data_IF_383408354661
#
_entry.id   IF_383408354661
#
_cell.length_a   1.000
_cell.length_b   1.000
_cell.length_c   1.000
_cell.angle_alpha   90.00
_cell.angle_beta   90.00
_cell.angle_gamma   90.00
#
_symmetry.space_group_name_H-M   'P 1'
#
loop_
_entity.id
_entity.type
_entity.pdbx_description
1 polymer ?
#
# COMPACT_ATOMS: atom_id res chain seq x y z
N UNK A 1 -12.14 8.06 -28.65
CA UNK A 1 -11.29 8.99 -28.87
C UNK A 1 -9.79 9.45 -29.19
N UNK A 2 -9.34 10.36 -29.97
CA UNK A 2 -7.82 10.26 -29.97
C UNK A 2 -7.50 11.71 -30.00
N UNK A 3 -6.51 12.14 -29.65
CA UNK A 3 -5.62 13.55 -29.25
C UNK A 3 -5.42 14.01 -30.71
N UNK A 4 -5.27 15.05 -31.08
CA UNK A 4 -5.44 15.26 -32.32
C UNK A 4 -3.89 16.91 -32.23
N UNK A 5 -4.02 17.50 -31.31
CA UNK A 5 -3.20 18.71 -30.91
C UNK A 5 -2.94 19.17 -29.25
N UNK A 6 -1.95 19.26 -29.03
CA UNK A 6 -1.61 19.90 -27.50
C UNK A 6 -1.40 21.51 -28.13
N UNK A 7 -2.46 22.25 -26.47
CA UNK A 7 -2.54 23.51 -26.84
C UNK A 7 -1.50 24.30 -26.59
N UNK A 8 -1.43 25.30 -27.34
CA UNK A 8 0.05 25.77 -27.51
C UNK A 8 -0.06 27.16 -26.01
N UNK A 9 -1.53 28.12 -26.20
CA UNK A 9 -1.37 29.30 -25.75
C UNK A 9 -2.14 28.43 -24.63
N UNK A 10 -2.75 27.36 -24.25
CA UNK A 10 -3.35 26.75 -23.16
C UNK A 10 -2.82 25.22 -22.99
N UNK A 11 -1.38 25.26 -22.38
CA UNK A 11 -0.62 23.88 -22.36
C UNK A 11 -1.24 22.44 -21.61
N UNK A 12 -2.34 23.08 -20.52
CA UNK A 12 -3.16 21.90 -19.78
C UNK A 12 -4.69 21.09 -20.98
N UNK A 13 -4.22 22.06 -21.99
CA UNK A 13 -5.95 21.37 -22.65
C UNK A 13 -5.13 20.56 -23.66
N UNK A 14 -5.64 19.64 -24.72
CA UNK A 14 -5.64 18.97 -25.79
C UNK A 14 -7.01 18.87 -26.17
N UNK A 15 -7.07 18.85 -27.86
CA UNK A 15 -7.71 19.67 -28.62
C UNK A 15 -8.06 17.69 -28.91
N UNK A 16 -9.50 17.16 -28.89
CA UNK A 16 -9.46 15.62 -28.78
C UNK A 16 -10.85 15.55 -30.21
N UNK A 17 -10.57 14.27 -30.62
CA UNK A 17 -11.90 14.02 -31.58
C UNK A 17 -12.55 12.48 -31.38
N UNK A 18 -13.68 13.02 -31.19
CA UNK A 18 -14.48 11.25 -30.46
C UNK A 18 -14.26 10.50 -31.48
N UNK A 19 -14.49 9.18 -31.48
CA UNK A 19 -14.13 8.14 -32.60
C UNK A 19 -14.76 7.20 -32.35
N UNK A 20 -16.19 7.35 -31.55
CA UNK A 20 -17.37 6.41 -31.34
C UNK A 20 -18.43 6.82 -32.77
N UNK A 21 -18.67 5.62 -33.26
CA UNK A 21 -19.63 5.79 -34.13
C UNK A 21 -20.57 6.98 -34.44
N UNK A 22 -21.48 6.80 -32.84
CA UNK A 22 -22.59 7.86 -32.50
C UNK A 22 -22.28 9.47 -32.50
N UNK A 23 -20.76 9.56 -32.30
CA UNK A 23 -20.05 11.14 -32.11
C UNK A 23 -18.81 10.95 -33.27
N UNK A 24 -18.58 10.50 -33.91
CA UNK A 24 -18.22 10.74 -34.74
C UNK A 24 -17.78 11.89 -35.72
N UNK A 25 -16.55 12.63 -35.63
CA UNK A 25 -16.25 13.71 -35.58
C UNK A 25 -16.46 15.36 -34.81
N UNK A 26 -17.19 14.92 -33.72
CA UNK A 26 -17.13 15.75 -32.59
C UNK A 26 -15.80 16.19 -32.17
N UNK A 27 -15.04 17.55 -32.09
CA UNK A 27 -13.91 17.69 -31.87
C UNK A 27 -14.11 18.90 -30.41
N UNK A 28 -13.23 18.76 -29.44
CA UNK A 28 -13.33 19.66 -28.10
C UNK A 28 -12.10 19.64 -27.64
N UNK A 29 -11.68 20.69 -26.92
CA UNK A 29 -11.10 20.95 -26.35
C UNK A 29 -11.38 20.93 -24.67
N UNK A 30 -10.38 19.34 -24.41
CA UNK A 30 -10.61 18.80 -23.06
C UNK A 30 -9.12 19.39 -21.86
N UNK A 31 -8.87 19.46 -20.81
CA UNK A 31 -8.78 19.55 -19.71
C UNK A 31 -7.83 18.20 -19.87
N UNK A 32 -6.18 18.37 -20.24
CA UNK A 32 -5.56 17.01 -20.26
C UNK A 32 -5.68 15.55 -18.71
N UNK A 33 -5.77 16.37 -18.03
CA UNK A 33 -6.19 15.81 -16.27
C UNK A 33 -7.58 15.52 -16.31
N UNK A 34 -8.05 15.38 -17.20
CA UNK A 34 -9.02 14.30 -17.35
C UNK A 34 -9.27 13.28 -18.40
N UNK A 35 -7.92 13.10 -19.31
CA UNK A 35 -7.70 12.20 -19.97
C UNK A 35 -7.11 11.07 -19.44
N UNK A 36 -7.74 10.07 -19.16
CA UNK A 36 -7.23 8.35 -18.73
C UNK A 36 -6.79 7.25 -19.09
N UNK A 37 -6.83 7.59 -20.83
CA UNK A 37 -6.51 5.82 -21.45
C UNK A 37 -6.83 6.87 -23.09
N UNK A 38 -5.90 5.71 -24.10
CA UNK A 38 -6.24 6.15 -25.38
C UNK A 38 -7.57 5.05 -25.47
N UNK A 39 -8.46 5.34 -26.71
CA UNK A 39 -9.87 4.71 -26.65
C UNK A 39 -9.24 3.13 -26.92
N UNK A 40 -8.42 3.27 -27.70
CA UNK A 40 -8.37 1.70 -28.26
C UNK A 40 -7.76 0.56 -27.36
N UNK A 41 -7.88 1.91 -26.27
CA UNK A 41 -7.38 0.42 -24.50
C UNK A 41 -8.64 0.94 -23.82
N UNK A 42 -9.78 1.19 -24.17
CA UNK A 42 -10.67 1.86 -23.19
C UNK A 42 -10.69 -0.22 -22.09
N UNK A 43 -10.99 -1.26 -23.11
CA UNK A 43 -11.79 -2.06 -22.20
C UNK A 43 -10.55 -2.83 -21.48
N UNK A 44 -9.02 -2.22 -21.77
CA UNK A 44 -8.29 -2.32 -20.59
C UNK A 44 -8.13 -1.93 -19.73
N UNK A 45 -8.21 -1.09 -19.87
CA UNK A 45 -8.29 0.16 -18.64
C UNK A 45 -9.63 -0.14 -17.77
N UNK A 46 -10.88 -0.57 -18.24
CA UNK A 46 -12.22 -0.67 -17.60
C UNK A 46 -11.97 -1.91 -16.70
N UNK A 47 -11.04 -2.86 -17.17
CA UNK A 47 -10.58 -4.50 -16.76
C UNK A 47 -10.08 -3.66 -15.67
N UNK A 48 -9.08 -3.11 -15.53
CA UNK A 48 -7.80 -2.59 -14.84
C UNK A 48 -8.24 -1.81 -13.48
N UNK A 49 -9.40 -1.04 -13.92
CA UNK A 49 -10.12 -0.41 -12.90
C UNK A 49 -10.83 -1.28 -12.14
N UNK A 50 -11.44 -2.03 -12.76
CA UNK A 50 -12.16 -3.28 -12.15
C UNK A 50 -11.58 -4.13 -10.79
N UNK A 51 -10.37 -4.41 -11.26
CA UNK A 51 -9.36 -4.92 -10.25
C UNK A 51 -9.27 -4.35 -9.33
N UNK A 52 -8.66 -2.26 -9.30
CA UNK A 52 -8.67 -2.04 -8.27
C UNK A 52 -9.50 -1.68 -7.50
N UNK A 53 -10.83 -1.55 -7.91
CA UNK A 53 -12.39 -1.02 -6.74
C UNK A 53 -12.29 -2.80 -6.39
N UNK A 54 -12.57 -3.81 -7.01
CA UNK A 54 -12.44 -5.26 -6.48
C UNK A 54 -11.73 -5.40 -5.30
N UNK A 55 -10.01 -5.09 -5.39
CA UNK A 55 -9.06 -5.11 -4.42
C UNK A 55 -9.46 -4.00 -3.47
N UNK A 56 -9.53 -2.90 -3.70
CA UNK A 56 -9.92 -1.82 -2.80
C UNK A 56 -11.22 -2.30 -1.74
N UNK A 57 -12.48 -2.90 -2.26
CA UNK A 57 -13.71 -3.60 -1.73
C UNK A 57 -12.94 -4.24 -0.58
N UNK A 58 -12.31 -5.29 -1.49
CA UNK A 58 -11.71 -6.00 -0.40
C UNK A 58 -10.93 -6.12 0.87
N UNK A 59 -10.27 -4.77 0.90
CA UNK A 59 -9.12 -4.34 1.37
C UNK A 59 -9.75 -2.98 2.64
N UNK A 60 -10.93 -2.71 2.26
CA UNK A 60 -11.40 -1.75 2.92
C UNK A 60 -11.87 -2.26 4.29
N UNK A 61 -11.65 -3.50 5.13
CA UNK A 61 -11.68 -3.52 6.51
C UNK A 61 -9.75 -3.06 7.36
N UNK A 62 -8.85 -2.70 6.20
CA UNK A 62 -7.39 -2.33 6.90
C UNK A 62 -8.06 -0.96 7.85
N UNK A 63 -7.08 -1.46 9.03
CA UNK A 63 -7.33 -0.57 10.28
C UNK A 63 -6.17 0.37 10.17
N UNK A 64 -5.91 1.47 11.10
CA UNK A 64 -5.05 2.08 11.67
C UNK A 64 -3.81 1.13 12.25
N UNK A 65 -3.86 -0.06 13.29
CA UNK A 65 -3.27 -1.15 13.44
C UNK A 65 -2.44 -2.12 12.09
N UNK A 66 -3.37 -2.62 11.41
CA UNK A 66 -2.91 -2.98 10.00
C UNK A 66 -1.96 -2.16 9.50
N UNK A 67 -2.36 -0.84 9.63
CA UNK A 67 -1.05 -0.11 8.73
C UNK A 67 0.27 -0.02 9.56
N UNK A 68 0.12 -0.16 10.68
CA UNK A 68 1.63 0.47 11.45
C UNK A 68 2.25 -1.06 11.56
N UNK A 69 1.71 -2.21 11.52
CA UNK A 69 2.17 -3.66 11.52
C UNK A 69 2.64 -3.93 10.00
N UNK A 70 2.12 -3.22 9.09
CA UNK A 70 2.88 -3.55 7.85
C UNK A 70 3.89 -2.39 7.49
N UNK A 71 3.46 -1.18 8.04
CA UNK A 71 4.68 -0.60 7.75
C UNK A 71 5.89 -0.28 8.62
N UNK A 72 5.87 -0.81 9.63
CA UNK A 72 6.90 -1.15 10.49
C UNK A 72 8.13 -2.51 10.32
N UNK A 73 6.89 -3.46 9.59
CA UNK A 73 7.82 -4.94 8.68
C UNK A 73 8.48 -4.45 7.69
N UNK A 74 8.02 -3.35 6.81
CA UNK A 74 8.32 -2.80 5.90
C UNK A 74 9.69 -2.33 6.00
N UNK A 75 9.64 -1.31 6.46
CA UNK A 75 10.08 -0.42 6.63
C UNK A 75 11.28 -1.40 7.43
N UNK A 76 11.57 -2.30 7.91
CA UNK A 76 13.06 -3.21 8.36
C UNK A 76 13.09 -3.08 6.99
N UNK A 77 12.66 -3.91 5.60
CA UNK A 77 13.19 -4.58 4.47
C UNK A 77 13.59 -3.57 3.28
N UNK A 78 12.81 -2.70 3.38
CA UNK A 78 12.47 -1.62 2.12
C UNK A 78 13.79 -0.66 1.89
N UNK A 79 14.44 -0.61 1.82
CA UNK A 79 15.47 0.51 2.15
C UNK A 79 15.11 1.28 0.49
N UNK A 80 14.50 0.61 -0.49
CA UNK A 80 14.27 1.33 -1.70
C UNK A 80 13.17 1.57 -2.27
N UNK A 81 12.19 1.85 -1.16
CA UNK A 81 10.96 2.27 -1.04
C UNK A 81 10.15 0.95 -2.34
N UNK A 82 10.62 0.34 -2.71
CA UNK A 82 10.09 -0.74 -3.40
C UNK A 82 8.28 -1.51 -2.79
N UNK A 83 8.15 -1.37 -1.39
CA UNK A 83 6.76 -1.61 -1.30
C UNK A 83 5.81 -0.32 -0.74
N UNK A 84 5.01 0.23 -1.62
CA UNK A 84 4.10 1.06 -0.91
C UNK A 84 2.90 0.93 -0.66
N UNK A 85 2.53 0.63 1.06
CA UNK A 85 1.26 0.79 1.39
C UNK A 85 -0.07 1.19 1.41
N UNK A 86 0.30 2.08 0.26
CA UNK A 86 -0.85 2.73 0.38
C UNK A 86 -1.21 3.15 -1.51
N UNK A 87 -1.12 1.67 -2.13
CA UNK A 87 -1.04 1.81 -3.71
C UNK A 87 -2.59 2.38 -4.41
N UNK A 88 -2.55 3.41 -5.09
CA UNK A 88 -3.94 4.47 -5.55
C UNK A 88 -4.59 4.72 -4.40
N UNK A 89 -4.04 5.19 -2.99
CA UNK A 89 -4.48 6.14 -2.38
C UNK A 89 -5.97 5.12 -1.53
N UNK A 90 -5.52 3.90 -1.74
CA UNK A 90 -6.28 2.84 -0.84
C UNK A 90 -5.68 1.99 0.33
N UNK A 91 -6.40 2.31 1.46
CA UNK A 91 -5.85 1.16 2.58
C UNK A 91 -6.01 0.12 2.67
N UNK A 92 -4.84 -0.44 2.48
CA UNK A 92 -4.28 -1.81 2.84
C UNK A 92 -4.49 -2.79 0.95
N UNK A 93 -3.97 -1.77 0.71
CA UNK A 93 -3.43 -2.08 -0.64
C UNK A 93 -1.99 -2.09 -0.63
N UNK A 94 -1.36 -2.69 -1.28
CA UNK A 94 0.37 -2.98 -1.33
C UNK A 94 0.75 -2.95 -2.60
N UNK A 95 1.54 -2.02 -3.36
CA UNK A 95 2.07 -2.49 -4.53
C UNK A 95 3.44 -2.56 -4.01
N UNK A 96 4.11 -4.03 -4.75
CA UNK A 96 5.44 -4.13 -4.96
C UNK A 96 6.00 -3.33 -6.59
N UNK A 97 6.72 -2.25 -6.66
CA UNK A 97 7.47 -2.21 -7.87
C UNK A 97 8.58 -3.16 -8.82
N UNK A 98 9.50 -3.64 -8.26
CA UNK A 98 9.79 -4.50 -8.54
C UNK A 98 9.93 -5.77 -7.98
N UNK A 99 8.61 -6.77 -8.72
CA UNK A 99 8.25 -8.17 -7.54
C UNK A 99 9.21 -9.28 -7.45
N UNK A 100 9.88 -9.02 -9.06
CA UNK A 100 11.09 -10.19 -9.14
C UNK A 100 12.33 -10.07 -8.35
N UNK A 101 12.58 -8.71 -8.22
CA UNK A 101 13.82 -8.02 -7.40
C UNK A 101 13.84 -8.57 -6.03
N UNK A 102 13.02 -8.09 -5.48
CA UNK A 102 12.20 -8.60 -4.24
C UNK A 102 11.99 -9.83 -3.73
N UNK A 103 11.29 -10.67 -4.44
CA UNK A 103 11.56 -11.97 -4.58
C UNK A 103 12.41 -12.47 -4.09
N UNK A 104 13.79 -12.77 -4.69
CA UNK A 104 15.09 -12.97 -5.05
C UNK A 104 15.76 -12.34 -3.51
N UNK A 105 15.67 -11.30 -3.37
CA UNK A 105 16.22 -10.51 -2.31
C UNK A 105 15.97 -11.09 -0.77
N UNK A 106 14.56 -11.59 -0.81
CA UNK A 106 13.68 -11.94 0.48
C UNK A 106 13.77 -12.96 0.53
N UNK A 107 13.68 -13.94 -0.57
CA UNK A 107 13.47 -15.54 -0.69
C UNK A 107 12.09 -15.67 -0.77
N UNK A 108 11.43 -14.67 -1.09
CA UNK A 108 9.60 -14.90 -0.54
C UNK A 108 9.37 -16.04 -2.04
N UNK A 109 8.08 -16.73 -2.02
CA UNK A 109 8.05 -17.34 -2.67
C UNK A 109 6.34 -16.58 -3.18
N UNK A 110 5.85 -15.84 -3.77
CA UNK A 110 4.63 -15.37 -3.90
C UNK A 110 3.54 -16.10 -4.13
N UNK A 111 3.40 -17.21 -4.94
CA UNK A 111 2.43 -18.56 -5.35
C UNK A 111 2.02 -18.84 -3.91
N UNK A 112 2.74 -18.60 -2.50
CA UNK A 112 2.27 -19.26 -1.37
C UNK A 112 0.91 -18.75 -0.66
N UNK A 113 1.10 -17.46 -1.37
CA UNK A 113 0.19 -16.39 -0.52
C UNK A 113 -0.91 -15.49 -1.32
N UNK A 114 -0.16 -15.25 -2.64
CA UNK A 114 -0.95 -14.21 -3.52
C UNK A 114 -2.15 -14.88 -4.07
N UNK A 115 -3.24 -14.38 -3.88
CA UNK A 115 -4.39 -14.95 -4.15
C UNK A 115 -5.22 -13.91 -5.18
N UNK A 116 -6.51 -14.80 -6.03
CA UNK A 116 -6.76 -14.06 -7.10
C UNK A 116 -7.26 -12.85 -7.46
N UNK A 117 -7.38 -12.21 -6.01
CA UNK A 117 -7.69 -10.56 -6.18
C UNK A 117 -6.20 -9.61 -6.35
N UNK A 118 -5.14 -10.49 -6.21
CA UNK A 118 -3.61 -9.60 -6.55
C UNK A 118 -3.53 -9.84 -8.04
N UNK A 119 -2.89 -8.59 -8.73
CA UNK A 119 -2.94 -8.74 -10.58
C UNK A 119 -1.38 -7.48 -10.17
N UNK A 120 -0.84 -7.70 -11.75
CA UNK A 120 0.10 -6.94 -12.15
C UNK A 120 -0.36 -5.47 -12.28
N UNK A 121 -0.16 -4.60 -12.47
CA UNK A 121 -0.31 -3.15 -12.91
C UNK A 121 1.04 -2.62 -13.40
N UNK A 122 1.54 -1.93 -14.27
CA UNK A 122 2.13 -0.96 -15.55
C UNK A 122 3.84 -2.09 -14.21
N UNK A 123 3.69 -3.45 -14.04
CA UNK A 123 5.08 -3.92 -13.95
C UNK A 123 5.60 -4.16 -12.23
N UNK A 124 4.20 -3.52 -11.64
CA UNK A 124 4.18 -3.78 -9.86
C UNK A 124 3.70 -5.01 -9.93
N UNK A 125 3.58 -5.29 -8.58
CA UNK A 125 2.27 -6.99 -8.05
C UNK A 125 1.38 -6.04 -7.33
N UNK A 126 -0.04 -5.90 -7.24
CA UNK A 126 -0.50 -5.43 -6.43
C UNK A 126 -0.98 -6.54 -5.57
N UNK A 127 -1.37 -6.60 -4.16
CA UNK A 127 -1.19 -6.72 -3.21
C UNK A 127 -2.73 -6.58 -2.50
N UNK A 128 -3.37 -7.69 -2.39
CA UNK A 128 -4.74 -7.11 -0.85
C UNK A 128 -4.49 -7.10 0.24
N UNK A 129 -4.72 -6.79 1.23
CA UNK A 129 -4.94 -6.67 2.71
C UNK A 129 -4.10 -7.75 3.38
N UNK A 130 -4.53 -8.88 3.48
CA UNK A 130 -4.49 -10.16 3.70
C UNK A 130 -2.89 -10.75 3.02
N UNK A 131 -2.33 -10.66 1.42
CA UNK A 131 -1.56 -10.95 0.96
C UNK A 131 -0.49 -9.78 1.38
N UNK A 132 -0.60 -8.31 1.96
CA UNK A 132 0.23 -7.41 2.74
C UNK A 132 0.84 -8.16 3.77
N UNK A 133 -0.52 -8.56 4.78
CA UNK A 133 -0.30 -9.04 6.26
C UNK A 133 0.61 -10.37 6.12
N UNK A 134 0.00 -11.44 5.49
CA UNK A 134 1.26 -12.36 4.79
C UNK A 134 2.63 -12.06 4.35
N UNK A 135 2.87 -11.00 4.08
CA UNK A 135 4.03 -10.63 3.09
C UNK A 135 5.32 -10.19 4.14
N UNK A 136 4.14 -9.38 5.04
CA UNK A 136 5.07 -8.74 6.55
C UNK A 136 5.20 -9.76 7.45
N UNK A 137 4.34 -10.79 7.62
CA UNK A 137 4.47 -11.95 8.48
C UNK A 137 5.37 -12.71 7.65
N UNK A 138 6.07 -13.14 7.12
CA UNK A 138 7.08 -14.20 5.66
C UNK A 138 8.33 -12.82 6.33
N UNK A 139 8.25 -12.24 6.11
CA UNK A 139 9.11 -10.94 6.13
C UNK A 139 10.01 -10.91 7.68
N UNK A 140 9.01 -10.42 8.72
CA UNK A 140 9.57 -11.06 10.17
C UNK A 140 10.00 -12.30 10.37
N UNK A 141 9.19 -13.34 9.85
CA UNK A 141 9.84 -14.60 10.28
C UNK A 141 11.57 -14.72 9.46
N UNK A 142 11.55 -14.06 8.59
CA UNK A 142 12.62 -14.79 7.72
C UNK A 142 13.87 -14.04 8.25
N UNK A 143 14.04 -12.65 9.24
CA UNK A 143 14.76 -12.18 9.73
C UNK A 143 14.26 -11.67 11.21
N UNK A 144 13.82 -12.42 12.00
CA UNK A 144 13.19 -12.33 13.34
C UNK A 144 14.19 -10.77 14.06
N UNK A 145 15.14 -11.19 14.15
CA UNK A 145 16.32 -10.11 14.86
C UNK A 145 16.53 -9.15 14.77
N UNK A 146 16.06 -8.48 13.16
CA UNK A 146 16.19 -7.32 12.63
C UNK A 146 15.02 -6.60 12.83
N UNK A 147 13.80 -7.39 12.95
CA UNK A 147 12.42 -6.98 12.80
C UNK A 147 12.29 -6.53 14.59
N UNK A 148 12.61 -7.58 15.66
CA UNK A 148 13.14 -6.74 17.16
C UNK A 148 13.89 -5.71 17.24
N UNK A 149 14.87 -5.32 16.74
CA UNK A 149 15.51 -5.18 17.23
C UNK A 149 15.02 -2.60 16.61
N UNK A 150 13.91 -3.11 15.33
CA UNK A 150 13.17 -1.68 14.63
C UNK A 150 12.38 -1.50 15.55
N UNK A 151 11.85 -3.10 16.38
CA UNK A 151 10.63 -2.78 17.11
C UNK A 151 11.04 -2.32 18.28
N UNK A 152 11.89 -2.50 18.90
CA UNK A 152 12.32 -2.13 20.11
C UNK A 152 12.68 -0.28 20.14
N UNK A 153 13.53 -0.03 19.00
CA UNK A 153 13.39 1.20 18.82
C UNK A 153 12.41 1.94 18.59
N UNK A 154 11.20 2.07 18.25
CA UNK A 154 10.42 2.44 17.30
C UNK A 154 9.19 2.64 18.51
N UNK A 155 8.89 1.78 19.55
CA UNK A 155 8.63 1.31 20.55
C UNK A 155 8.80 2.19 21.48
N UNK A 156 10.43 2.41 21.65
CA UNK A 156 11.09 3.46 22.20
C UNK A 156 10.53 5.28 22.03
N UNK A 157 10.83 5.22 21.02
CA UNK A 157 10.81 6.84 20.41
C UNK A 157 8.99 7.02 20.65
N UNK A 158 8.38 6.07 20.48
CA UNK A 158 6.77 6.89 20.55
C UNK A 158 6.51 6.76 21.86
N UNK A 159 7.41 6.10 22.82
CA UNK A 159 6.87 6.31 23.84
C UNK A 159 7.31 8.05 25.16
N UNK A 160 9.01 8.05 24.19
CA UNK A 160 9.27 9.29 24.43
C UNK A 160 8.05 10.34 23.49
N UNK A 161 7.69 10.25 22.87
CA UNK A 161 7.08 11.57 22.07
C UNK A 161 5.54 11.04 23.01
N UNK A 162 5.04 9.90 23.20
CA UNK A 162 3.67 10.07 24.17
C UNK A 162 3.93 10.75 25.60
N UNK A 163 5.15 10.99 26.07
CA UNK A 163 5.24 11.35 27.42
C UNK A 163 5.31 12.85 27.08
N UNK A 164 5.97 13.38 26.28
CA UNK A 164 6.12 14.65 25.72
C UNK A 164 4.86 15.47 25.59
N UNK A 165 4.25 14.57 24.83
CA UNK A 165 2.36 14.82 24.99
C UNK A 165 1.81 14.94 25.70
N UNK A 166 1.85 13.80 26.67
CA UNK A 166 1.38 13.89 28.29
C UNK A 166 1.75 15.40 29.12
N UNK A 167 3.51 15.13 29.28
CA UNK A 167 3.61 16.47 29.59
C UNK A 167 3.63 17.63 29.71
N UNK A 168 3.39 18.06 28.12
CA UNK A 168 2.86 18.90 27.85
C UNK A 168 1.00 19.65 27.56
N UNK A 169 0.57 18.68 28.32
CA UNK A 169 -1.04 18.52 28.25
C UNK A 169 -1.48 18.60 26.99
N UNK A 170 -1.04 18.29 25.58
CA UNK A 170 -1.53 18.18 24.31
C UNK A 170 -2.04 16.71 23.85
N UNK A 171 -2.31 15.90 24.71
CA UNK A 171 -3.02 14.33 24.25
C UNK A 171 -4.25 15.03 23.34
N UNK A 172 -4.87 15.83 23.72
CA UNK A 172 -6.63 16.18 23.15
C UNK A 172 -6.30 16.42 21.77
N UNK A 173 -4.87 17.02 21.15
CA UNK A 173 -5.28 16.95 19.53
C UNK A 173 -5.03 16.13 19.13
N UNK A 174 -6.18 15.77 18.36
CA UNK A 174 -6.89 15.57 16.83
C UNK A 174 -5.07 14.77 16.01
N UNK A 175 -4.56 14.03 15.56
CA UNK A 175 -3.79 13.50 14.98
C UNK A 175 -4.60 13.40 13.17
N UNK A 176 -3.94 13.98 12.68
CA UNK A 176 -4.76 13.89 11.00
C UNK A 176 -3.38 12.08 10.55
N UNK A 177 -4.18 11.55 10.60
CA UNK A 177 -3.97 10.19 10.19
C UNK A 177 -4.13 10.49 8.44
N UNK A 178 -3.72 9.64 7.19
CA UNK A 178 -3.66 9.70 6.37
C UNK A 178 -5.26 9.15 5.99
N UNK A 179 -5.66 8.08 6.95
CA UNK A 179 -7.28 7.17 6.63
C UNK A 179 -8.47 8.75 7.23
N UNK A 180 -7.80 9.77 7.55
CA UNK A 180 -8.39 10.70 8.66
C UNK A 180 -8.44 11.07 9.76
N UNK A 181 -9.54 12.08 11.02
CA UNK A 181 -9.00 11.92 12.20
C UNK A 181 -9.00 10.78 13.05
N UNK A 182 -7.15 10.57 13.37
CA UNK A 182 -7.61 9.33 14.35
C UNK A 182 -7.38 10.39 15.62
N UNK A 183 -8.37 9.67 16.89
CA UNK A 183 -8.59 9.96 18.08
C UNK A 183 -7.42 9.44 19.21
N UNK A 184 -7.21 8.09 18.53
CA UNK A 184 -6.19 7.44 19.19
C UNK A 184 -4.95 7.96 19.55
N UNK A 185 -4.24 7.97 20.58
CA UNK A 185 -2.60 8.07 20.19
C UNK A 185 -1.83 7.25 19.80
N UNK A 186 -0.84 7.85 18.70
CA UNK A 186 -0.53 6.27 17.90
C UNK A 186 0.34 5.64 18.94
N UNK A 187 1.17 5.50 20.19
CA UNK A 187 1.69 4.72 20.97
C UNK A 187 0.52 3.43 20.90
N UNK A 188 -0.54 3.61 21.21
CA UNK A 188 -1.49 2.38 21.21
C UNK A 188 -2.01 1.41 20.32
N UNK A 189 -1.71 1.99 19.21
CA UNK A 189 -2.06 1.28 17.58
C UNK A 189 -0.61 0.42 17.45
N UNK A 190 0.53 1.70 17.25
CA UNK A 190 1.95 0.95 16.99
C UNK A 190 1.88 -0.32 18.41
N UNK A 191 1.56 -0.77 19.85
CA UNK A 191 1.90 -1.43 21.10
C UNK A 191 0.53 -2.28 20.26
N UNK A 192 -0.58 -2.34 20.07
CA UNK A 192 -1.23 -3.54 19.12
C UNK A 192 -0.68 -3.91 18.10
N UNK A 193 0.34 -3.40 17.84
CA UNK A 193 1.08 -3.77 15.87
C UNK A 193 1.97 -4.72 16.68
N UNK A 194 2.79 -4.01 17.18
CA UNK A 194 4.33 -5.23 18.01
C UNK A 194 3.65 -6.06 18.88
N UNK A 195 2.55 -6.57 19.78
CA UNK A 195 2.09 -7.73 19.83
C UNK A 195 1.78 -8.58 18.58
N UNK A 196 1.23 -7.92 17.68
CA UNK A 196 0.57 -8.84 16.37
C UNK A 196 2.21 -9.42 15.94
N UNK A 197 3.19 -8.61 15.78
CA UNK A 197 4.87 -8.87 15.12
C UNK A 197 4.62 -9.96 16.10
N UNK A 198 5.30 -9.77 17.32
CA UNK A 198 5.67 -10.63 18.15
C UNK A 198 4.80 -11.65 18.36
N UNK A 199 3.54 -12.04 18.33
CA UNK A 199 2.60 -13.42 18.08
C UNK A 199 3.53 -14.56 16.96
N UNK A 200 3.95 -13.59 16.00
CA UNK A 200 4.37 -14.21 14.60
C UNK A 200 5.80 -14.64 15.18
N UNK A 201 6.76 -13.69 15.51
CA UNK A 201 7.59 -14.47 16.13
C UNK A 201 8.39 -15.57 17.21
N UNK A 202 7.22 -15.17 18.13
CA UNK A 202 6.77 -16.27 18.89
C UNK A 202 6.44 -17.72 18.44
N UNK A 203 5.61 -17.50 17.86
CA UNK A 203 4.88 -19.07 16.67
C UNK A 203 5.89 -19.73 16.62
N UNK A 204 7.11 -18.72 15.83
CA UNK A 204 8.32 -19.48 15.41
C UNK A 204 9.25 -20.02 15.88
N UNK A 205 9.48 -19.81 17.19
CA UNK A 205 10.33 -20.25 18.39
C UNK A 205 9.50 -21.82 18.81
N UNK A 206 8.25 -21.85 18.43
CA UNK A 206 8.05 -23.06 18.59
C UNK A 206 7.74 -23.79 18.23
N UNK A 207 8.04 -23.34 16.98
CA UNK A 207 8.39 -24.88 15.60
C UNK A 207 10.21 -25.90 15.42
N UNK A 208 10.71 -24.76 15.48
CA UNK A 208 12.00 -24.50 15.94
C UNK A 208 12.11 -25.96 16.98
N UNK A 209 11.49 -26.01 18.05
CA UNK A 209 11.07 -27.17 19.25
C UNK A 209 11.02 -28.19 19.64
N UNK A 210 10.19 -28.49 18.16
CA UNK A 210 9.38 -29.53 17.64
C UNK A 210 9.80 -30.72 16.80
N UNK A 211 11.17 -30.35 16.39
CA UNK A 211 11.75 -30.78 15.06
C UNK A 211 12.94 -30.93 16.19
N UNK A 212 13.38 -31.41 17.16
CA UNK A 212 14.47 -32.19 17.96
C UNK A 212 14.45 -33.06 18.61
#
# INVERSE_FOLDING_TARGET
MRVVKLGIKHPHRAYIAFVAIEEEGEETWAPIGRLKCPWGDLARFQETEAKWEAIASASARASDVDAEVVELTFGCFDKTNSLNYWAGNYAGVTAVSDPEAFRKLHSIRWEEFVDSLCFEDDGELILSLDASMELARRLAMNDPSKVQSELAKVLNEAREEHFELVSLGRLGKKRWTISGSSTRPRIEDLTEAAAIIEGWLGAAKVQEWNEI
#
